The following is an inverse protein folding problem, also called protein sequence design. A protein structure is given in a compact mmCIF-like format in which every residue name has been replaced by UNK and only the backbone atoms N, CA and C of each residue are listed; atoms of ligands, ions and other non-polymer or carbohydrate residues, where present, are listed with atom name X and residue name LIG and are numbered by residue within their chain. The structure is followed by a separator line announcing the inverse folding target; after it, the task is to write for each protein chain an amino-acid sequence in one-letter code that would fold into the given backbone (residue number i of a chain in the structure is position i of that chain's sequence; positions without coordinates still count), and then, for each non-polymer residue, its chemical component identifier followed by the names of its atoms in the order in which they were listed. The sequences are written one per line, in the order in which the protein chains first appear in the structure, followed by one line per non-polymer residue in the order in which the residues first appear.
data_IF_091675590720
#
_entry.id   IF_091675590720
#
_cell.length_a   1.000
_cell.length_b   1.000
_cell.length_c   1.000
_cell.angle_alpha   90.00
_cell.angle_beta   90.00
_cell.angle_gamma   90.00
#
_symmetry.space_group_name_H-M   'P 1'
#
loop_
_entity.id
_entity.type
_entity.pdbx_description
1 polymer ?
#
# COMPACT_ATOMS: atom_id res chain seq x y z
N UNK A 1 -10.73 -3.48 -39.74
CA UNK A 1 -11.87 -4.06 -38.79
C UNK A 1 -12.74 -5.74 -39.62
N UNK A 2 -11.78 -6.33 -39.63
CA UNK A 2 -12.87 -7.51 -40.52
C UNK A 2 -14.30 -8.34 -39.55
N UNK A 3 -15.13 -7.93 -39.87
CA UNK A 3 -16.70 -8.57 -39.38
C UNK A 3 -16.59 -9.30 -39.04
N UNK A 4 -16.70 -9.54 -37.55
CA UNK A 4 -17.36 -10.29 -36.19
C UNK A 4 -18.13 -11.05 -37.02
N UNK A 5 -19.03 -10.87 -38.16
CA UNK A 5 -20.46 -11.77 -38.63
C UNK A 5 -19.72 -13.13 -39.72
N UNK A 6 -19.75 -14.51 -39.18
CA UNK A 6 -19.45 -15.21 -39.91
C UNK A 6 -20.67 -15.74 -41.02
N UNK A 7 -20.18 -15.58 -42.43
CA UNK A 7 -21.31 -16.03 -43.14
C UNK A 7 -21.95 -17.55 -43.30
N UNK A 8 -23.42 -17.94 -43.40
CA UNK A 8 -23.64 -19.02 -43.78
C UNK A 8 -22.71 -20.41 -44.42
N UNK A 9 -22.64 -19.41 -45.63
CA UNK A 9 -21.78 -20.42 -46.75
C UNK A 9 -20.02 -21.02 -46.31
N UNK A 10 -19.31 -19.63 -45.15
CA UNK A 10 -18.54 -20.07 -44.34
C UNK A 10 -18.41 -21.08 -43.71
N UNK A 11 -19.56 -21.11 -42.69
CA UNK A 11 -19.71 -22.69 -42.20
C UNK A 11 -19.82 -23.45 -42.84
N UNK A 12 -20.41 -23.59 -43.63
CA UNK A 12 -20.70 -25.06 -44.70
C UNK A 12 -19.23 -25.03 -45.14
N UNK A 13 -18.73 -24.54 -45.69
CA UNK A 13 -17.27 -24.58 -46.23
C UNK A 13 -16.52 -25.36 -45.18
N UNK A 14 -16.85 -24.70 -44.19
CA UNK A 14 -15.87 -25.23 -42.83
C UNK A 14 -15.84 -26.52 -42.59
N UNK A 15 -17.51 -27.16 -42.43
CA UNK A 15 -17.79 -28.37 -42.09
C UNK A 15 -17.74 -29.02 -43.28
N UNK A 16 -17.69 -28.94 -44.26
CA UNK A 16 -16.90 -29.54 -45.30
C UNK A 16 -15.64 -29.84 -45.46
N UNK A 17 -14.70 -28.65 -45.10
CA UNK A 17 -13.31 -29.41 -45.18
C UNK A 17 -13.19 -29.98 -43.72
N UNK A 18 -13.81 -29.73 -42.97
CA UNK A 18 -13.56 -31.04 -41.66
C UNK A 18 -13.68 -32.48 -42.03
N UNK A 19 -15.23 -32.41 -42.73
CA UNK A 19 -15.60 -33.96 -43.32
C UNK A 19 -14.50 -34.50 -44.19
N UNK A 20 -14.02 -33.73 -45.23
CA UNK A 20 -12.98 -34.17 -45.80
C UNK A 20 -11.66 -34.36 -45.10
N UNK A 21 -11.57 -34.15 -44.45
CA UNK A 21 -9.58 -34.17 -43.66
C UNK A 21 -10.08 -35.30 -42.39
N UNK A 22 -11.42 -35.50 -42.17
CA UNK A 22 -12.07 -36.58 -41.97
C UNK A 22 -11.79 -37.64 -42.46
N UNK A 23 -12.59 -38.14 -43.21
CA UNK A 23 -12.55 -38.85 -44.15
C UNK A 23 -11.09 -39.45 -44.73
N UNK A 24 -9.91 -38.70 -44.82
CA UNK A 24 -8.87 -38.54 -44.81
C UNK A 24 -7.77 -38.92 -43.84
N UNK A 25 -8.38 -38.95 -42.66
CA UNK A 25 -7.92 -39.94 -41.51
C UNK A 25 -8.36 -40.92 -40.85
N UNK A 26 -9.66 -41.41 -41.12
CA UNK A 26 -10.76 -42.32 -41.33
C UNK A 26 -10.22 -43.51 -41.06
N UNK A 27 -10.88 -44.49 -39.80
CA UNK A 27 -10.57 -45.99 -40.08
C UNK A 27 -11.87 -46.54 -40.30
N UNK A 28 -11.65 -47.63 -40.78
CA UNK A 28 -13.33 -48.17 -41.38
C UNK A 28 -13.96 -48.57 -40.34
N UNK A 29 -13.78 -48.18 -38.83
CA UNK A 29 -14.04 -48.59 -37.55
C UNK A 29 -15.12 -47.21 -37.28
N UNK A 30 -14.83 -45.83 -37.76
CA UNK A 30 -14.79 -44.55 -37.12
C UNK A 30 -16.29 -44.18 -37.94
N UNK A 31 -16.72 -43.15 -36.94
CA UNK A 31 -18.16 -42.99 -37.34
C UNK A 31 -18.33 -41.78 -38.89
N UNK A 32 -19.16 -41.61 -39.62
CA UNK A 32 -19.33 -41.46 -41.05
C UNK A 32 -18.97 -39.69 -40.75
N UNK A 33 -19.59 -39.44 -40.40
CA UNK A 33 -19.64 -37.92 -40.00
C UNK A 33 -18.34 -37.83 -38.81
N UNK A 34 -18.10 -36.42 -39.27
CA UNK A 34 -17.13 -35.34 -38.72
C UNK A 34 -17.21 -35.24 -37.66
N UNK A 35 -16.95 -35.26 -36.21
CA UNK A 35 -17.34 -35.05 -35.03
C UNK A 35 -17.57 -33.57 -34.94
N UNK A 36 -18.87 -32.40 -34.20
CA UNK A 36 -19.10 -31.09 -34.12
C UNK A 36 -17.76 -30.49 -32.98
N UNK A 37 -17.54 -29.49 -33.46
CA UNK A 37 -16.45 -28.62 -32.48
C UNK A 37 -17.57 -28.64 -31.51
N UNK A 38 -16.30 -28.47 -30.11
CA UNK A 38 -16.74 -28.48 -28.65
C UNK A 38 -17.34 -27.23 -28.97
N UNK A 39 -18.92 -26.99 -28.85
CA UNK A 39 -19.14 -25.54 -28.38
C UNK A 39 -18.99 -25.14 -27.28
N UNK A 40 -17.97 -23.92 -27.24
CA UNK A 40 -17.51 -23.13 -25.55
C UNK A 40 -19.14 -23.06 -24.29
N UNK A 41 -18.66 -24.15 -23.53
CA UNK A 41 -19.49 -23.98 -22.32
C UNK A 41 -19.52 -23.15 -21.29
N UNK A 42 -18.44 -22.08 -21.60
CA UNK A 42 -18.41 -20.94 -20.74
C UNK A 42 -19.67 -20.34 -20.89
N UNK A 43 -20.20 -19.71 -19.56
CA UNK A 43 -21.35 -18.69 -19.76
C UNK A 43 -20.72 -17.18 -20.27
N UNK A 44 -21.54 -16.72 -20.68
CA UNK A 44 -21.30 -15.42 -21.13
C UNK A 44 -20.50 -14.38 -20.22
N UNK A 45 -20.91 -14.38 -18.96
CA UNK A 45 -20.42 -13.83 -17.78
C UNK A 45 -18.80 -14.32 -17.56
N UNK A 46 -18.70 -15.96 -17.75
CA UNK A 46 -17.07 -16.18 -17.43
C UNK A 46 -16.29 -15.59 -18.56
N UNK A 47 -16.70 -16.33 -19.67
CA UNK A 47 -16.01 -15.37 -21.47
C UNK A 47 -15.96 -13.47 -21.13
N UNK A 48 -16.76 -13.16 -20.61
CA UNK A 48 -16.45 -11.37 -20.54
C UNK A 48 -15.55 -11.23 -19.00
N UNK A 49 -15.31 -11.72 -17.88
CA UNK A 49 -14.73 -11.93 -17.14
C UNK A 49 -13.32 -12.46 -17.36
N UNK A 50 -13.67 -13.38 -17.90
CA UNK A 50 -11.41 -13.90 -18.56
C UNK A 50 -11.44 -12.82 -19.22
N UNK A 51 -12.19 -12.30 -20.16
CA UNK A 51 -11.58 -11.05 -20.79
C UNK A 51 -10.85 -9.87 -20.72
N UNK A 52 -12.00 -9.41 -19.11
CA UNK A 52 -11.65 -8.13 -18.41
C UNK A 52 -10.18 -8.57 -17.59
N UNK A 53 -10.03 -9.96 -16.59
CA UNK A 53 -8.98 -10.29 -16.44
C UNK A 53 -7.94 -10.14 -17.20
N UNK A 54 -7.95 -11.33 -17.99
CA UNK A 54 -6.55 -10.96 -18.80
C UNK A 54 -6.14 -9.74 -19.37
N UNK A 55 -7.02 -8.82 -19.54
CA UNK A 55 -6.58 -7.08 -19.97
C UNK A 55 -6.23 -6.82 -18.71
N UNK A 56 -6.99 -7.01 -17.48
CA UNK A 56 -6.10 -5.78 -16.46
C UNK A 56 -4.69 -6.51 -15.93
N UNK A 57 -4.32 -8.21 -15.68
CA UNK A 57 -3.13 -9.19 -16.04
C UNK A 57 -2.21 -8.23 -17.19
N UNK A 58 -2.51 -7.90 -18.42
CA UNK A 58 -1.82 -7.29 -19.13
C UNK A 58 -1.52 -5.85 -18.87
N UNK A 59 -2.26 -5.28 -18.42
CA UNK A 59 -1.88 -3.89 -17.63
C UNK A 59 -1.12 -4.00 -16.41
N UNK A 60 -1.38 -4.72 -15.37
CA UNK A 60 -0.79 -5.15 -14.32
C UNK A 60 0.66 -5.54 -14.72
N UNK A 61 1.13 -6.39 -15.46
CA UNK A 61 1.83 -6.89 -16.10
C UNK A 61 3.46 -5.83 -17.01
N UNK A 62 2.48 -4.90 -17.82
CA UNK A 62 3.09 -3.83 -18.12
C UNK A 62 3.39 -2.63 -17.24
N UNK A 63 2.39 -2.40 -16.17
CA UNK A 63 3.00 -1.30 -15.70
C UNK A 63 4.20 -1.93 -14.31
N UNK A 64 4.08 -2.95 -14.11
CA UNK A 64 4.99 -3.79 -12.97
C UNK A 64 6.39 -4.05 -13.66
N UNK A 65 6.67 -4.25 -15.01
CA UNK A 65 7.76 -4.12 -15.12
C UNK A 65 8.62 -2.93 -15.71
N UNK A 66 7.32 -1.74 -16.14
CA UNK A 66 7.56 -0.05 -16.47
C UNK A 66 8.51 0.16 -15.14
N UNK A 67 7.16 0.01 -13.98
CA UNK A 67 7.57 0.11 -12.48
C UNK A 67 9.19 -0.55 -12.00
N UNK A 68 9.55 -1.53 -12.29
CA UNK A 68 11.01 -2.61 -12.15
C UNK A 68 11.90 -1.58 -12.53
N UNK A 69 11.94 -0.96 -14.19
CA UNK A 69 12.94 -0.68 -14.75
C UNK A 69 12.91 0.67 -14.77
N UNK A 70 11.74 1.58 -13.84
CA UNK A 70 11.80 2.94 -13.62
C UNK A 70 12.70 3.13 -12.82
N UNK A 71 14.33 3.43 -13.23
CA UNK A 71 15.27 4.19 -12.54
C UNK A 71 14.53 5.26 -11.74
N UNK A 72 15.68 5.90 -10.41
CA UNK A 72 15.55 7.15 -9.78
C UNK A 72 15.44 8.11 -10.69
N UNK A 73 14.26 8.91 -10.51
CA UNK A 73 13.95 10.26 -10.91
C UNK A 73 15.15 11.44 -10.67
N UNK A 74 14.90 12.10 -11.20
CA UNK A 74 16.50 13.63 -10.93
C UNK A 74 15.95 14.33 -9.68
N UNK A 75 14.53 14.43 -9.52
CA UNK A 75 13.86 14.75 -8.28
C UNK A 75 13.55 14.01 -6.93
N UNK A 76 13.49 12.40 -7.34
CA UNK A 76 13.55 11.25 -6.40
C UNK A 76 15.28 11.63 -5.92
N UNK A 77 16.01 11.42 -7.21
CA UNK A 77 17.68 11.56 -6.28
C UNK A 77 17.92 12.81 -5.19
N UNK A 78 17.74 13.78 -6.12
CA UNK A 78 18.04 14.97 -5.02
C UNK A 78 16.91 14.88 -3.38
N UNK A 79 16.05 14.46 -3.56
CA UNK A 79 14.88 13.78 -2.23
C UNK A 79 15.75 12.75 -1.37
N UNK A 80 16.43 11.86 -1.94
CA UNK A 80 17.22 11.04 -0.59
C UNK A 80 18.36 11.35 -0.64
N UNK A 81 18.87 12.01 -1.39
CA UNK A 81 20.27 12.98 -0.78
C UNK A 81 19.93 14.04 0.48
N UNK A 82 18.66 14.80 -0.02
CA UNK A 82 18.39 15.75 1.05
C UNK A 82 17.99 14.54 2.60
N UNK A 83 17.01 13.68 2.44
CA UNK A 83 17.28 12.88 3.61
C UNK A 83 18.00 12.27 4.17
N UNK A 84 19.32 12.03 3.59
CA UNK A 84 20.81 11.29 3.74
C UNK A 84 21.28 12.62 4.94
N UNK A 85 21.36 13.73 3.66
CA UNK A 85 21.32 14.86 4.56
C UNK A 85 21.31 15.29 6.35
N UNK A 86 19.85 15.04 6.38
CA UNK A 86 19.23 15.44 7.32
C UNK A 86 19.27 14.50 8.20
N UNK A 87 19.37 13.18 8.19
CA UNK A 87 19.46 11.82 8.84
C UNK A 87 21.18 12.26 9.37
N UNK A 88 22.29 12.96 8.74
CA UNK A 88 23.15 13.12 9.35
C UNK A 88 23.51 14.18 9.98
N UNK A 89 22.92 15.07 9.78
CA UNK A 89 22.79 16.58 10.91
C UNK A 89 22.26 15.95 11.86
N UNK A 90 21.06 15.15 12.19
CA UNK A 90 20.28 14.73 13.23
C UNK A 90 21.54 14.10 13.68
N UNK A 91 21.86 13.14 13.30
CA UNK A 91 22.63 12.06 14.38
C UNK A 91 24.16 12.67 15.08
N UNK A 92 24.55 13.61 14.14
CA UNK A 92 25.34 14.63 13.97
C UNK A 92 25.00 15.23 15.94
N UNK A 93 23.87 16.47 15.62
CA UNK A 93 23.27 16.97 16.75
C UNK A 93 23.40 15.88 17.88
N UNK A 94 22.58 14.84 17.59
CA UNK A 94 22.42 14.00 19.30
C UNK A 94 24.08 13.48 19.13
N UNK A 95 24.84 13.16 19.06
CA UNK A 95 26.35 12.73 19.46
C UNK A 95 26.63 13.96 20.03
N UNK A 96 26.65 15.07 19.77
CA UNK A 96 26.96 16.82 19.92
C UNK A 96 26.53 16.79 21.22
N UNK A 97 25.44 16.73 21.23
CA UNK A 97 24.44 16.91 22.97
C UNK A 97 24.87 15.65 23.71
N UNK A 98 24.76 14.12 23.95
CA UNK A 98 25.52 13.19 24.32
C UNK A 98 26.82 13.68 24.66
N UNK A 99 27.93 14.16 23.95
CA UNK A 99 29.25 14.33 24.16
C UNK A 99 29.15 15.33 25.11
N UNK A 100 28.21 16.58 25.03
CA UNK A 100 28.08 18.07 25.76
C UNK A 100 27.72 17.50 27.28
N UNK A 101 26.16 16.53 27.49
CA UNK A 101 26.18 15.88 28.39
C UNK A 101 27.33 15.24 29.44
N UNK A 102 28.02 14.35 28.83
CA UNK A 102 28.94 13.70 29.17
C UNK A 102 29.92 14.50 30.03
N UNK A 103 30.17 15.44 29.11
CA UNK A 103 31.06 16.69 29.36
C UNK A 103 31.08 17.42 30.67
N UNK A 104 29.57 17.83 31.14
CA UNK A 104 28.93 18.68 32.20
C UNK A 104 28.59 17.51 33.19
N UNK A 105 28.42 16.62 33.19
CA UNK A 105 28.72 15.31 34.31
C UNK A 105 29.98 15.16 34.67
N UNK A 106 30.85 15.09 33.83
CA UNK A 106 32.51 14.78 34.20
C UNK A 106 33.13 15.93 35.10
N UNK A 107 32.94 17.16 34.85
CA UNK A 107 32.96 18.29 35.21
C UNK A 107 32.63 18.40 36.70
N UNK A 108 31.43 18.35 36.57
CA UNK A 108 30.59 18.46 38.09
C UNK A 108 30.46 17.24 39.12
N UNK A 109 31.02 15.89 38.63
CA UNK A 109 31.60 14.97 39.54
C UNK A 109 32.95 15.59 39.92
N UNK A 110 34.10 16.30 39.25
CA UNK A 110 34.87 16.46 39.80
C UNK A 110 34.91 17.81 40.28
N UNK A 111 34.00 18.87 40.22
CA UNK A 111 33.73 19.50 41.65
C UNK A 111 33.31 19.46 42.68
N UNK A 112 31.98 18.24 42.72
CA UNK A 112 31.80 17.77 43.72
C UNK A 112 33.15 16.81 44.60
N UNK A 113 33.89 16.40 43.81
CA UNK A 113 34.99 15.08 45.07
C UNK A 113 35.79 16.37 45.63
N UNK A 114 35.38 18.23 44.82
CA UNK A 114 36.68 18.98 45.65
C UNK A 114 35.98 19.62 46.77
N UNK A 115 34.68 19.16 46.63
CA UNK A 115 33.62 20.12 47.69
C UNK A 115 34.03 19.34 48.89
N UNK A 116 34.80 20.18 50.05
CA UNK A 116 34.89 19.84 51.09
C UNK A 116 33.48 18.60 52.01
N UNK A 117 33.41 17.74 52.37
CA UNK A 117 32.62 16.49 52.86
C UNK A 117 31.55 17.40 53.80
N UNK A 118 30.77 18.67 53.29
CA UNK A 118 29.04 18.74 54.33
C UNK A 118 28.74 17.30 54.99
N UNK A 119 28.57 17.32 56.66
CA UNK A 119 28.01 16.60 57.03
C UNK A 119 26.53 16.01 56.49
N UNK A 120 26.57 14.47 55.71
CA UNK A 120 25.64 14.07 55.13
C UNK A 120 24.64 14.02 56.36
N UNK A 121 23.39 14.54 56.47
CA UNK A 121 21.94 14.08 57.40
C UNK A 121 21.81 12.71 57.10
N UNK A 122 22.09 11.99 57.65
CA UNK A 122 22.19 10.44 58.04
C UNK A 122 20.56 10.10 58.58
N UNK A 123 19.51 10.40 57.86
CA UNK A 123 18.20 9.92 58.21
C UNK A 123 18.31 8.82 58.86
N UNK A 124 17.89 8.33 59.89
CA UNK A 124 17.20 7.14 60.09
C UNK A 124 16.20 6.65 59.46
N UNK A 125 16.22 5.46 58.79
CA UNK A 125 14.91 4.36 58.45
C UNK A 125 14.08 4.48 59.94
N UNK A 126 12.92 5.67 59.97
CA UNK A 126 11.71 5.50 61.08
C UNK A 126 11.02 4.28 61.31
N UNK A 127 11.46 3.40 61.45
CA UNK A 127 10.16 1.98 61.54
C UNK A 127 9.11 2.18 62.41
N UNK A 128 8.09 2.99 61.81
CA UNK A 128 7.02 3.11 62.38
C UNK A 128 5.65 2.89 62.07
N UNK A 129 5.22 1.69 62.10
CA UNK A 129 4.08 0.73 62.82
C UNK A 129 3.00 0.70 61.39
N UNK A 130 2.27 -0.13 61.72
CA UNK A 130 1.12 -0.48 60.58
C UNK A 130 -0.19 0.87 61.33
N UNK A 131 -1.07 0.97 60.38
CA UNK A 131 -2.51 1.81 60.61
C UNK A 131 -2.40 3.31 60.11
N UNK A 132 -2.21 3.63 59.12
CA UNK A 132 -2.27 4.92 58.90
C UNK A 132 -2.60 4.97 57.08
N UNK A 133 -3.05 5.43 56.66
CA UNK A 133 -3.50 5.37 55.15
C UNK A 133 -3.09 6.93 54.85
N UNK A 134 -1.90 7.27 54.94
CA UNK A 134 -1.12 8.73 54.14
C UNK A 134 -1.25 8.58 52.88
N UNK A 135 -1.79 9.59 52.58
CA UNK A 135 -1.67 9.79 50.61
C UNK A 135 -0.60 10.06 50.12
N UNK A 136 -0.49 8.80 49.48
CA UNK A 136 -0.26 8.48 48.32
C UNK A 136 0.56 10.22 47.40
N UNK A 137 1.65 10.24 47.35
CA UNK A 137 2.45 11.46 46.35
C UNK A 137 1.36 11.57 45.42
N UNK A 138 1.25 12.40 44.61
CA UNK A 138 0.40 13.30 43.60
C UNK A 138 1.15 12.21 42.17
N UNK A 139 2.31 12.36 42.20
CA UNK A 139 3.64 11.73 41.30
C UNK A 139 3.18 9.93 41.17
N UNK A 140 3.30 9.28 42.65
CA UNK A 140 2.42 7.91 42.72
C UNK A 140 1.66 7.86 41.98
N UNK A 141 0.39 8.87 42.24
CA UNK A 141 -0.62 8.33 41.79
C UNK A 141 -0.88 8.30 40.14
N UNK A 142 -0.20 9.57 39.48
CA UNK A 142 -0.11 9.34 38.33
C UNK A 142 0.78 8.65 37.98
N UNK A 143 1.70 7.80 38.52
CA UNK A 143 2.43 6.65 37.58
C UNK A 143 1.26 5.20 37.80
N UNK A 144 0.75 5.22 39.20
CA UNK A 144 -0.07 4.32 39.31
C UNK A 144 -1.29 3.74 38.51
N UNK A 145 -2.12 4.98 37.16
CA UNK A 145 -2.21 4.88 36.41
C UNK A 145 -1.97 4.63 35.16
N UNK A 146 -0.71 5.07 35.19
CA UNK A 146 0.19 4.74 33.68
C UNK A 146 0.46 2.97 33.30
N UNK A 147 0.75 2.16 34.16
CA UNK A 147 0.67 0.89 34.51
C UNK A 147 0.18 0.03 34.42
N UNK A 148 -0.84 -0.25 33.41
CA UNK A 148 -1.68 -1.40 33.44
C UNK A 148 -0.91 -2.78 33.11
N UNK A 149 -0.93 -3.29 34.14
CA UNK A 149 -0.40 -5.13 34.42
C UNK A 149 -1.59 -6.19 33.31
N UNK A 150 -1.14 -6.55 32.69
CA UNK A 150 -2.28 -7.54 31.76
C UNK A 150 -2.16 -8.34 32.42
N UNK A 151 -2.78 -9.31 33.33
CA UNK A 151 -3.13 -10.39 33.98
C UNK A 151 -3.40 -11.93 32.76
N UNK A 152 -2.07 -12.53 32.25
CA UNK A 152 -2.28 -14.15 31.98
C UNK A 152 -2.75 -14.78 32.78
N UNK A 153 -4.80 -15.34 32.86
CA UNK A 153 -5.26 -16.46 33.46
C UNK A 153 -6.08 -16.96 32.17
N UNK A 154 -5.98 -17.74 31.81
CA UNK A 154 -6.86 -18.72 30.74
C UNK A 154 -8.12 -19.02 30.69
N UNK A 155 -9.24 -18.63 30.09
CA UNK A 155 -10.40 -19.47 29.73
C UNK A 155 -11.34 -19.67 30.72
N UNK A 156 -12.65 -20.34 30.04
CA UNK A 156 -13.45 -19.74 29.33
C UNK A 156 -14.91 -19.40 29.60
N UNK A 157 -15.80 -19.56 28.54
CA UNK A 157 -17.00 -19.35 28.37
C UNK A 157 -18.21 -18.51 28.30
N UNK A 158 -19.04 -18.29 27.75
CA UNK A 158 -20.48 -17.71 27.55
C UNK A 158 -21.66 -16.83 28.17
N UNK A 159 -21.95 -15.97 27.55
CA UNK A 159 -23.34 -15.46 26.94
C UNK A 159 -23.77 -14.61 27.89
N UNK A 160 -24.34 -13.56 27.32
CA UNK A 160 -26.09 -12.71 27.20
C UNK A 160 -26.07 -11.51 26.77
N UNK A 161 -26.87 -11.50 25.76
CA UNK A 161 -27.41 -10.25 24.96
C UNK A 161 -27.96 -9.24 25.89
N UNK A 162 -28.07 -8.38 25.10
CA UNK A 162 -28.77 -6.76 25.50
C UNK A 162 -29.12 -5.85 26.08
N UNK A 163 -29.07 -4.39 26.07
CA UNK A 163 -29.98 -3.50 26.42
C UNK A 163 -29.29 -2.24 25.83
N UNK A 164 -29.64 -1.55 24.93
CA UNK A 164 -29.29 0.18 24.48
C UNK A 164 -30.33 1.13 25.28
N UNK A 165 -29.84 1.91 26.26
CA UNK A 165 -30.39 3.16 25.91
C UNK A 165 -29.80 4.57 25.95
N UNK A 166 -29.68 5.76 25.23
CA UNK A 166 -29.02 6.73 24.84
C UNK A 166 -28.96 7.69 25.67
N UNK A 167 -27.86 8.56 26.15
CA UNK A 167 -27.61 9.84 27.24
C UNK A 167 -26.78 10.50 26.49
N UNK A 168 -26.90 11.08 26.00
CA UNK A 168 -26.08 12.35 25.55
C UNK A 168 -25.36 13.39 26.89
N UNK A 169 -24.06 12.98 26.95
CA UNK A 169 -23.50 14.61 27.80
C UNK A 169 -22.08 14.58 27.28
N UNK A 170 -21.33 16.04 27.17
CA UNK A 170 -20.89 16.79 26.44
C UNK A 170 -19.17 16.20 25.91
N UNK A 171 -18.91 16.98 24.36
CA UNK A 171 -17.58 16.58 24.30
C UNK A 171 -16.52 18.05 24.89
N UNK A 172 -15.91 17.54 25.91
CA UNK A 172 -14.84 18.65 26.52
C UNK A 172 -13.69 17.52 26.30
N UNK A 173 -12.90 17.95 25.01
CA UNK A 173 -11.72 17.86 24.51
C UNK A 173 -10.57 18.03 26.04
N UNK A 174 -9.43 17.68 26.06
CA UNK A 174 -8.51 17.97 26.81
C UNK A 174 -7.41 18.59 25.92
N UNK A 175 -6.99 19.75 25.60
CA UNK A 175 -5.88 20.42 25.13
C UNK A 175 -4.94 19.79 25.78
N UNK A 176 -4.06 18.54 24.62
CA UNK A 176 -2.87 18.32 25.34
C UNK A 176 -1.94 19.29 24.87
N UNK A 177 -1.11 20.00 25.65
CA UNK A 177 -0.27 20.67 25.14
C UNK A 177 1.19 19.69 25.40
N UNK A 178 1.40 19.62 23.17
CA UNK A 178 2.43 19.14 23.04
C UNK A 178 4.02 19.19 23.53
N UNK A 179 4.35 18.46 24.47
CA UNK A 179 5.53 18.58 24.62
C UNK A 179 6.19 17.67 24.22
N UNK A 180 7.33 18.08 23.22
CA UNK A 180 8.25 16.69 22.68
C UNK A 180 8.03 16.84 21.26
N UNK A 181 8.61 16.27 20.33
CA UNK A 181 8.73 16.30 19.28
C UNK A 181 8.08 14.84 18.29
N UNK A 182 6.89 14.81 18.14
CA UNK A 182 5.89 13.99 17.23
C UNK A 182 5.43 15.04 15.76
N UNK A 183 6.63 15.07 14.84
CA UNK A 183 5.93 15.99 13.83
C UNK A 183 5.91 15.06 12.62
N UNK A 184 5.25 14.10 12.80
CA UNK A 184 5.55 13.09 11.76
C UNK A 184 4.23 12.21 11.96
N UNK A 185 2.79 12.51 12.28
CA UNK A 185 2.15 12.24 12.18
C UNK A 185 1.00 13.16 11.38
N UNK A 186 0.68 12.79 10.61
CA UNK A 186 -0.35 13.63 9.14
C UNK A 186 -1.80 14.25 10.00
N UNK A 187 -1.73 15.31 10.31
CA UNK A 187 -3.56 16.02 10.82
C UNK A 187 -4.07 15.50 9.71
N UNK A 188 -4.46 14.90 8.93
CA UNK A 188 -5.90 14.43 8.03
C UNK A 188 -7.08 14.99 9.00
N UNK A 189 -7.43 16.77 8.49
CA UNK A 189 -8.54 17.40 8.62
C UNK A 189 -9.91 16.76 6.79
N UNK A 190 -10.89 16.20 7.79
CA UNK A 190 -11.94 16.08 7.29
C UNK A 190 -12.75 17.39 6.65
N UNK A 191 -11.98 17.83 5.37
CA UNK A 191 -12.93 19.71 4.66
C UNK A 191 -13.27 18.77 3.15
N UNK A 192 -14.59 18.11 2.94
CA UNK A 192 -15.20 18.89 3.01
C UNK A 192 -15.29 19.25 1.21
N UNK A 193 -16.41 18.71 0.71
CA UNK A 193 -16.71 19.12 -0.80
C UNK A 193 -15.97 19.83 -1.66
N UNK A 194 -15.82 18.52 -2.55
CA UNK A 194 -15.16 19.20 -3.90
C UNK A 194 -16.42 18.78 -5.39
N UNK A 195 -17.00 19.45 -5.40
CA UNK A 195 -18.16 19.28 -6.89
C UNK A 195 -17.30 18.82 -7.71
N UNK A 196 -17.80 17.72 -8.72
CA UNK A 196 -17.12 17.27 -9.90
C UNK A 196 -17.83 18.04 -10.94
N UNK A 197 -17.55 19.59 -10.94
CA UNK A 197 -18.10 20.17 -12.70
C UNK A 197 -17.59 19.40 -13.64
N UNK A 198 -18.44 18.66 -14.57
CA UNK A 198 -17.47 17.88 -15.72
C UNK A 198 -17.53 19.23 -16.99
N UNK A 199 -16.65 19.39 -17.72
CA UNK A 199 -16.41 20.60 -18.64
C UNK A 199 -15.11 20.07 -19.46
N UNK A 200 -15.64 19.62 -19.83
CA UNK A 200 -14.63 20.21 -22.01
C UNK A 200 -13.26 20.23 -22.07
N UNK A 201 -12.60 19.28 -22.21
CA UNK A 201 -11.01 19.25 -22.50
C UNK A 201 -11.39 18.78 -24.42
N UNK A 202 -10.95 20.06 -25.27
CA UNK A 202 -10.82 19.67 -26.62
C UNK A 202 -9.56 19.46 -26.92
N UNK A 203 -9.24 18.14 -27.16
CA UNK A 203 -7.50 18.00 -27.55
C UNK A 203 -8.14 17.53 -29.38
N UNK A 204 -7.12 18.40 -30.39
CA UNK A 204 -7.14 18.08 -31.48
C UNK A 204 -6.49 16.70 -31.48
N UNK A 205 -7.31 15.57 -32.06
CA UNK A 205 -6.30 14.58 -32.82
C UNK A 205 -5.33 14.44 -33.94
N UNK A 206 -4.12 14.54 -33.60
CA UNK A 206 -2.95 14.56 -34.32
C UNK A 206 -2.64 12.88 -34.43
N UNK A 207 -3.28 11.95 -35.02
CA UNK A 207 -2.71 10.91 -35.29
C UNK A 207 -1.48 10.90 -36.17
N UNK A 208 -0.48 10.34 -36.61
CA UNK A 208 0.37 10.24 -37.28
C UNK A 208 -0.19 9.23 -38.68
N UNK A 209 -0.15 9.82 -39.68
CA UNK A 209 -0.45 8.71 -40.71
C UNK A 209 0.87 8.05 -41.47
N UNK A 210 0.55 6.97 -41.06
CA UNK A 210 1.52 6.04 -41.39
C UNK A 210 1.56 6.07 -43.13
N UNK A 211 3.04 6.72 -43.90
CA UNK A 211 2.78 6.68 -45.18
C UNK A 211 3.43 5.26 -45.77
N UNK A 212 2.35 4.80 -46.00
CA UNK A 212 2.35 3.45 -46.71
C UNK A 212 3.26 3.81 -48.24
N UNK A 213 4.69 3.67 -48.31
CA UNK A 213 4.93 3.74 -49.66
C UNK A 213 4.59 2.66 -49.98
N UNK A 214 3.85 3.01 -51.46
CA UNK A 214 3.30 1.36 -52.62
C UNK A 214 4.64 1.09 -53.41
N UNK A 215 5.18 0.06 -53.56
CA UNK A 215 5.94 -0.35 -54.67
C UNK A 215 5.29 -0.14 -56.04
N UNK A 216 5.80 0.35 -57.02
CA UNK A 216 6.22 1.06 -58.52
C UNK A 216 6.18 -0.51 -58.91
N UNK A 217 5.38 -1.18 -60.04
CA UNK A 217 5.20 -2.07 -60.68
C UNK A 217 6.34 -1.18 -62.10
N UNK A 218 7.24 -2.17 -62.36
CA UNK A 218 8.26 -2.26 -63.11
C UNK A 218 7.49 -2.53 -64.49
N UNK A 219 7.24 -1.89 -65.48
CA UNK A 219 6.95 -2.40 -66.68
C UNK A 219 7.80 -2.67 -67.53
N UNK A 220 8.14 -4.39 -67.50
CA UNK A 220 9.35 -5.37 -68.07
C UNK A 220 8.61 -5.04 -69.74
N UNK A 221 10.08 -4.19 -70.30
CA UNK A 221 9.93 -3.90 -72.14
C UNK A 221 10.29 -5.85 -72.53
N UNK A 222 9.62 -5.53 -73.59
CA UNK A 222 10.01 -7.23 -74.42
C UNK A 222 10.77 -7.40 -75.06
N UNK A 223 11.68 -8.08 -75.34
CA UNK A 223 12.58 -8.26 -76.45
C UNK A 223 12.32 -9.62 -76.80
N UNK A 224 11.85 -9.67 -78.16
CA UNK A 224 11.73 -10.71 -79.00
C UNK A 224 11.98 -9.96 -80.55
#
# INVERSE_FOLDING_TARGET
MTSGFVSTTELDEEKKARQEAWEKARKPTDTILAPEPEYCNKTLFEQLKDNKDAKQLEIDEAKKLKNMVRGIDEDESTFLSDLDTTKRVVKMQMKREEQEVIKEMTVTQHLAANQPAAPRFILKPSTSSAGAVQPKSKQAAFLSTAIKRKSTSAGPEEKKEEVVPPTKLPKQEPVIKKIGALQALCDYAPSSDSDSDASSDNEPDTIPILVTSQPQKKKEGGCE
#
